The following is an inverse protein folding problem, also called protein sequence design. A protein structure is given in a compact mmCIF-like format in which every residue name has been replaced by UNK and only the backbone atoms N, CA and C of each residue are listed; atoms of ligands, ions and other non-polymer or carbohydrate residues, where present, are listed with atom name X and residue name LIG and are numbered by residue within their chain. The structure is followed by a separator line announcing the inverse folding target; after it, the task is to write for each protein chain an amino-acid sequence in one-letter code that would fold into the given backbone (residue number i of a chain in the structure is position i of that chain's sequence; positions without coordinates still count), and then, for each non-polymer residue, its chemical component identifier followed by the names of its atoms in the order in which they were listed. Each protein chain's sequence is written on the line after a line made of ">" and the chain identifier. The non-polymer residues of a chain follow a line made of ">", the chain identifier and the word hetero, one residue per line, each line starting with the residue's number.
data_IF_893450940942
#
_entry.id   IF_893450940942
#
_cell.length_a   1.000
_cell.length_b   1.000
_cell.length_c   1.000
_cell.angle_alpha   90.00
_cell.angle_beta   90.00
_cell.angle_gamma   90.00
#
_symmetry.space_group_name_H-M   'P 1'
#
loop_
_entity.id
_entity.type
_entity.pdbx_description
1 polymer ?
#
# COMPACT_ATOMS: atom_id res chain seq x y z
N UNK A 1 4.99 -40.10 1.51
CA UNK A 1 4.55 -39.22 1.00
C UNK A 1 4.04 -38.42 1.40
N UNK A 2 4.56 -37.18 1.67
CA UNK A 2 4.11 -36.25 3.17
C UNK A 2 4.90 -35.10 2.56
N UNK A 3 5.79 -34.86 1.87
CA UNK A 3 6.57 -33.56 1.34
C UNK A 3 6.48 -32.18 0.65
N UNK A 4 5.11 -32.86 -0.77
CA UNK A 4 4.92 -32.37 -1.66
C UNK A 4 3.77 -31.37 -1.30
N UNK A 5 2.91 -31.54 -0.61
CA UNK A 5 1.97 -30.71 -0.25
C UNK A 5 2.67 -29.21 0.44
N UNK A 6 3.20 -28.96 1.52
CA UNK A 6 3.93 -28.17 1.65
C UNK A 6 3.94 -26.50 0.80
N UNK A 7 4.78 -26.79 -0.14
CA UNK A 7 5.33 -26.19 -1.01
C UNK A 7 3.90 -25.36 -1.94
N UNK A 8 3.13 -26.74 -2.42
CA UNK A 8 2.06 -26.28 -3.07
C UNK A 8 0.79 -25.90 -2.76
N UNK A 9 0.53 -25.71 -0.91
CA UNK A 9 -0.23 -25.05 -0.04
C UNK A 9 0.37 -23.98 0.32
N UNK A 10 1.97 -23.39 0.64
CA UNK A 10 2.20 -22.20 0.62
C UNK A 10 2.02 -21.14 -0.20
N UNK A 11 2.46 -21.55 -1.84
CA UNK A 11 2.21 -20.90 -2.66
C UNK A 11 0.86 -20.38 -3.21
N UNK A 12 0.14 -21.45 -3.10
CA UNK A 12 -1.51 -21.24 -2.88
C UNK A 12 -1.88 -20.33 -2.02
N UNK A 13 -1.64 -20.55 -1.05
CA UNK A 13 -1.91 -19.42 0.23
C UNK A 13 -1.70 -18.24 0.23
N UNK A 14 0.56 -17.63 -0.55
CA UNK A 14 0.55 -16.40 -1.07
C UNK A 14 0.32 -16.20 -2.22
N UNK A 15 -0.55 -16.89 -3.21
CA UNK A 15 -1.67 -16.33 -4.03
C UNK A 15 -3.07 -16.18 -3.95
N UNK A 16 -3.66 -16.43 -2.85
CA UNK A 16 -4.65 -16.00 -2.45
C UNK A 16 -4.57 -15.03 -1.74
N UNK A 17 -3.33 -14.40 -1.05
CA UNK A 17 -3.33 -13.31 -0.29
C UNK A 17 -2.47 -12.08 -0.88
N UNK A 18 -2.10 -12.67 -1.94
CA UNK A 18 -1.75 -11.29 -3.54
C UNK A 18 -3.48 -11.20 -3.59
N UNK A 19 -4.09 -11.69 -4.47
CA UNK A 19 -5.22 -11.35 -4.40
C UNK A 19 -6.02 -11.10 -3.67
N UNK A 20 -6.51 -11.10 -2.48
CA UNK A 20 -7.07 -10.16 -1.71
C UNK A 20 -6.19 -9.03 -1.31
N UNK A 21 -5.00 -8.77 -1.54
CA UNK A 21 -4.04 -7.73 -1.44
C UNK A 21 -4.77 -6.48 -2.59
N UNK A 22 -4.71 -6.85 -3.69
CA UNK A 22 -4.68 -6.46 -4.92
C UNK A 22 -6.26 -5.85 -5.02
N UNK A 23 -7.17 -6.97 -4.13
CA UNK A 23 -8.59 -6.09 -4.18
C UNK A 23 -9.07 -5.39 -3.25
N UNK A 24 -8.74 -5.50 -1.83
CA UNK A 24 -8.71 -4.06 -0.86
C UNK A 24 -8.06 -3.11 -1.16
N UNK A 25 -6.79 -3.49 -2.01
CA UNK A 25 -6.24 -2.08 -2.03
C UNK A 25 -6.68 -1.30 -3.24
N UNK A 26 -7.07 -1.76 -3.94
CA UNK A 26 -7.86 -1.68 -4.95
C UNK A 26 -9.24 -0.54 -4.73
N UNK A 27 -9.83 -1.37 -3.85
CA UNK A 27 -11.21 -0.57 -3.09
C UNK A 27 -10.68 0.50 -1.72
N UNK A 28 -10.09 0.57 -1.71
CA UNK A 28 -9.28 1.52 -0.95
C UNK A 28 -8.42 2.62 -1.86
N UNK A 29 -8.15 2.17 -2.77
CA UNK A 29 -7.40 3.25 -4.27
C UNK A 29 -8.93 4.08 -4.34
N UNK A 30 -10.00 3.11 -5.22
CA UNK A 30 -11.24 3.22 -5.71
C UNK A 30 -11.26 4.64 -5.05
N UNK A 31 -11.82 4.38 -3.11
CA UNK A 31 -12.41 5.03 -2.46
C UNK A 31 -11.92 6.34 -2.66
N UNK A 32 -9.79 6.46 -2.24
CA UNK A 32 -9.68 7.72 -2.09
C UNK A 32 -9.78 8.92 -3.27
N UNK A 33 -9.42 7.64 -4.59
CA UNK A 33 -9.97 8.63 -6.03
C UNK A 33 -11.11 9.08 -6.27
N UNK A 34 -12.34 8.51 -5.37
CA UNK A 34 -13.60 9.18 -5.91
C UNK A 34 -13.20 10.33 -5.09
N UNK A 35 -13.63 10.17 -3.35
CA UNK A 35 -13.41 11.34 -2.22
C UNK A 35 -12.67 12.34 -3.21
N UNK A 36 -10.92 12.05 -3.47
CA UNK A 36 -9.92 13.44 -4.23
C UNK A 36 -10.71 14.08 -5.63
N UNK A 37 -11.49 13.04 -6.25
CA UNK A 37 -12.54 13.56 -7.78
C UNK A 37 -13.26 14.57 -7.04
N UNK A 38 -14.27 14.15 -6.28
CA UNK A 38 -15.60 14.82 -6.00
C UNK A 38 -14.75 16.46 -5.20
N UNK A 39 -13.88 16.25 -4.79
CA UNK A 39 -13.56 17.23 -3.58
C UNK A 39 -12.75 18.32 -5.08
N UNK A 40 -12.21 17.86 -6.08
CA UNK A 40 -11.49 18.79 -6.94
C UNK A 40 -12.52 19.41 -7.79
N UNK A 41 -14.19 18.64 -8.27
CA UNK A 41 -14.86 18.81 -8.90
C UNK A 41 -15.77 19.85 -7.89
N UNK A 42 -15.96 19.68 -6.82
CA UNK A 42 -16.48 21.08 -5.90
C UNK A 42 -15.12 22.25 -5.94
N UNK A 43 -14.23 21.63 -6.29
CA UNK A 43 -13.50 22.85 -5.93
C UNK A 43 -13.38 23.80 -7.98
N UNK A 44 -13.66 22.94 -8.66
CA UNK A 44 -13.75 23.37 -10.33
C UNK A 44 -14.76 23.88 -10.24
N UNK A 45 -16.39 23.85 -9.52
CA UNK A 45 -17.35 24.09 -9.80
C UNK A 45 -17.07 25.83 -9.00
N UNK A 46 -16.78 25.81 -7.93
CA UNK A 46 -16.36 27.21 -7.35
C UNK A 46 -15.59 27.96 -7.86
N UNK A 47 -14.31 27.53 -8.18
CA UNK A 47 -13.34 28.67 -9.01
C UNK A 47 -13.73 28.70 -10.59
N UNK A 48 -14.95 27.98 -11.22
CA UNK A 48 -15.05 28.30 -12.79
C UNK A 48 -14.29 27.85 -13.44
N UNK A 49 -13.48 26.92 -13.33
CA UNK A 49 -12.20 25.63 -14.08
C UNK A 49 -12.79 25.13 -15.07
N UNK A 50 -11.97 25.33 -16.37
CA UNK A 50 -12.61 25.17 -17.84
C UNK A 50 -12.77 23.42 -17.90
N UNK A 51 -13.51 22.74 -18.19
CA UNK A 51 -13.60 21.13 -18.35
C UNK A 51 -12.28 20.93 -18.41
N UNK A 52 -11.39 21.63 -19.63
CA UNK A 52 -9.94 21.10 -20.29
C UNK A 52 -9.16 20.44 -18.18
N UNK A 53 -9.18 22.04 -17.88
CA UNK A 53 -8.38 22.57 -16.42
C UNK A 53 -8.40 21.32 -15.84
N UNK A 54 -10.12 21.17 -15.28
CA UNK A 54 -10.57 19.59 -14.63
C UNK A 54 -10.20 18.49 -14.77
N UNK A 55 -10.36 18.27 -16.18
CA UNK A 55 -10.23 16.68 -16.65
C UNK A 55 -8.23 16.33 -16.23
N UNK A 56 -7.28 17.74 -16.61
CA UNK A 56 -6.33 17.30 -16.28
C UNK A 56 -5.93 17.28 -15.40
N UNK A 57 -6.20 17.99 -13.75
CA UNK A 57 -6.15 17.50 -12.75
C UNK A 57 -7.01 16.13 -12.05
N UNK A 58 -7.85 15.73 -12.66
CA UNK A 58 -8.23 14.73 -11.97
C UNK A 58 -7.47 13.62 -12.78
N UNK A 59 -6.86 13.55 -13.74
CA UNK A 59 -6.30 12.79 -14.80
C UNK A 59 -4.50 12.63 -13.83
N UNK A 60 -4.11 13.76 -13.09
CA UNK A 60 -3.19 13.84 -12.20
C UNK A 60 -3.30 13.24 -10.84
N UNK A 61 -3.96 13.13 -10.76
CA UNK A 61 -4.27 12.01 -9.48
C UNK A 61 -4.51 10.98 -9.45
N UNK A 62 -5.55 10.14 -10.53
CA UNK A 62 -5.44 9.49 -10.87
C UNK A 62 -4.33 8.68 -11.28
N UNK A 63 -3.36 9.43 -12.04
CA UNK A 63 -2.21 8.80 -12.07
C UNK A 63 -1.31 8.64 -11.08
N UNK A 64 -0.52 9.77 -9.97
CA UNK A 64 -0.27 9.85 -8.48
C UNK A 64 -0.83 9.03 -7.80
N UNK A 65 -1.98 8.80 -7.59
CA UNK A 65 -2.66 7.78 -7.30
C UNK A 65 -2.13 5.87 -7.24
N UNK A 66 -2.39 5.91 -8.51
CA UNK A 66 -1.63 4.69 -9.26
C UNK A 66 -0.42 4.21 -9.03
N UNK A 67 0.54 5.41 -9.56
CA UNK A 67 1.58 5.43 -8.78
C UNK A 67 1.97 4.92 -7.26
N UNK A 68 1.33 5.59 -6.35
CA UNK A 68 1.13 5.13 -4.88
C UNK A 68 1.12 3.83 -4.89
N UNK A 69 0.06 2.98 -5.34
CA UNK A 69 -0.72 2.22 -5.27
C UNK A 69 -0.03 0.72 -5.99
N UNK A 70 0.72 1.00 -7.25
CA UNK A 70 1.60 -0.12 -7.79
C UNK A 70 3.21 -0.15 -6.91
N UNK A 71 3.85 1.48 -6.06
CA UNK A 71 4.52 1.27 -5.57
C UNK A 71 4.20 0.65 -4.05
N UNK A 72 3.48 1.07 -3.61
CA UNK A 72 3.05 0.59 -1.97
C UNK A 72 2.53 -0.87 -2.11
N UNK A 73 1.83 -1.03 -3.20
CA UNK A 73 2.26 -3.07 -3.39
C UNK A 73 3.19 -3.55 -3.11
N UNK A 74 4.32 -3.03 -4.24
CA UNK A 74 5.73 -3.90 -4.55
C UNK A 74 6.33 -3.35 -2.84
N UNK A 75 6.35 -2.00 -2.01
CA UNK A 75 6.94 -2.08 -1.60
C UNK A 75 6.52 -2.66 0.27
N UNK A 76 5.28 -3.14 0.47
CA UNK A 76 4.52 -4.22 0.82
C UNK A 76 4.82 -5.73 0.66
N UNK A 77 5.00 -6.06 -0.60
CA UNK A 77 5.16 -7.30 -0.82
C UNK A 77 7.21 -7.02 -0.33
N UNK A 78 7.80 -6.09 -0.37
CA UNK A 78 9.07 -6.61 -0.30
C UNK A 78 8.92 -6.66 1.60
N UNK A 79 8.37 -5.98 2.00
CA UNK A 79 8.30 -5.60 3.45
C UNK A 79 7.78 -7.35 4.51
N UNK A 80 6.90 -7.98 3.43
CA UNK A 80 6.15 -8.86 4.09
C UNK A 80 7.41 -10.06 3.84
N UNK A 81 8.81 -10.06 2.60
CA UNK A 81 9.38 -10.97 2.15
C UNK A 81 10.67 -11.05 3.38
N UNK A 82 10.77 -9.42 3.48
CA UNK A 82 12.00 -9.66 4.55
C UNK A 82 11.78 -9.55 6.10
N UNK A 83 10.57 -9.13 6.47
CA UNK A 83 10.30 -9.24 7.83
C UNK A 83 9.40 -9.79 8.42
N UNK A 84 8.42 -10.58 8.05
CA UNK A 84 7.35 -11.16 8.80
C UNK A 84 8.02 -12.18 9.25
N UNK A 85 8.68 -13.46 8.91
CA UNK A 85 9.57 -14.42 8.95
C UNK A 85 10.47 -14.15 10.39
N UNK A 86 11.03 -13.11 10.32
CA UNK A 86 12.83 -12.58 10.96
C UNK A 86 11.87 -11.82 12.18
N UNK A 87 11.05 -10.79 12.20
CA UNK A 87 10.98 -10.06 13.44
C UNK A 87 8.95 -10.16 14.00
N UNK A 88 8.48 -10.77 13.09
CA UNK A 88 7.00 -11.06 13.66
C UNK A 88 6.09 -11.71 12.95
N UNK A 89 5.24 -12.56 13.66
CA UNK A 89 4.18 -13.56 12.72
C UNK A 89 3.00 -12.54 13.15
N UNK A 90 2.53 -12.34 11.40
CA UNK A 90 1.42 -12.14 11.69
C UNK A 90 0.05 -12.81 11.97
N UNK A 91 -0.92 -12.88 12.54
CA UNK A 91 -1.86 -13.41 12.54
C UNK A 91 -3.09 -13.28 10.77
N UNK A 92 -2.98 -12.37 10.56
CA UNK A 92 -3.50 -11.88 9.63
C UNK A 92 -3.43 -11.09 8.12
N UNK A 93 -3.47 -11.50 7.05
CA UNK A 93 -3.04 -10.89 5.75
C UNK A 93 -3.57 -9.83 5.18
N UNK A 94 -5.22 -10.02 5.78
CA UNK A 94 -6.16 -8.41 5.57
C UNK A 94 -5.27 -7.26 6.36
N UNK A 95 -4.44 -7.56 7.40
CA UNK A 95 -4.23 -6.85 8.34
C UNK A 95 -2.57 -5.68 7.24
N UNK A 96 -2.39 -5.97 6.41
CA UNK A 96 -1.50 -5.26 5.59
C UNK A 96 -2.09 -4.32 4.47
N UNK A 97 -3.24 -4.18 4.47
CA UNK A 97 -3.97 -3.28 3.77
C UNK A 97 -4.59 -1.82 3.77
N UNK A 98 -4.05 -1.82 5.21
CA UNK A 98 -4.15 0.02 5.76
C UNK A 98 -2.49 0.07 5.70
N UNK A 99 -1.79 0.99 5.27
CA UNK A 99 -0.19 1.10 5.76
C UNK A 99 -0.37 0.52 7.12
N UNK A 100 0.33 -0.68 7.23
CA UNK A 100 0.60 -0.95 8.30
C UNK A 100 0.95 -0.16 9.90
N UNK A 101 -0.01 0.42 10.08
CA UNK A 101 0.47 1.39 11.41
C UNK A 101 -0.07 0.24 12.97
N UNK A 102 1.57 -0.43 13.03
CA UNK A 102 1.31 -1.28 14.38
C UNK A 102 0.84 -0.82 15.44
N UNK A 103 -0.60 -0.02 15.14
CA UNK A 103 -1.00 0.54 15.98
C UNK A 103 -1.81 -0.70 16.95
N UNK A 104 -2.30 -1.71 16.61
CA UNK A 104 -2.97 -2.41 17.42
C UNK A 104 -2.91 -4.14 17.31
N UNK A 105 -2.49 -4.53 18.75
CA UNK A 105 -2.03 -6.20 18.97
C UNK A 105 -2.88 -6.77 18.27
N UNK A 106 -3.46 -6.32 17.96
CA UNK A 106 -4.87 -7.75 16.79
C UNK A 106 -4.24 -8.40 15.92
N UNK A 107 -2.98 -8.06 15.34
CA UNK A 107 -2.68 -8.45 14.34
C UNK A 107 -1.31 -9.50 14.27
N UNK A 108 -1.11 -9.92 15.49
CA UNK A 108 -0.01 -10.61 15.72
C UNK A 108 -0.46 -12.15 16.23
N UNK A 109 -0.66 -13.02 15.98
CA UNK A 109 -0.44 -14.36 16.12
C UNK A 109 -0.53 -14.60 17.28
N UNK A 110 -1.03 -15.05 18.63
CA UNK A 110 -1.08 -15.58 19.96
C UNK A 110 -0.36 -17.25 19.99
N UNK A 111 -0.88 -18.12 18.96
CA UNK A 111 -1.01 -19.40 18.69
C UNK A 111 0.65 -20.12 18.33
N UNK A 112 1.57 -19.34 18.67
CA UNK A 112 3.05 -19.83 18.53
C UNK A 112 3.58 -19.66 19.57
N UNK A 113 3.00 -19.57 20.87
CA UNK A 113 3.61 -19.59 22.31
C UNK A 113 4.96 -19.26 22.07
N UNK A 114 5.32 -18.16 21.70
CA UNK A 114 6.91 -17.22 22.05
C UNK A 114 6.60 -16.23 21.55
N UNK A 115 7.48 -15.38 22.40
CA UNK A 115 7.05 -13.47 22.46
C UNK A 115 6.78 -12.75 21.17
N UNK A 116 6.01 -11.89 21.16
CA UNK A 116 5.15 -11.68 19.94
C UNK A 116 5.85 -11.13 18.88
N UNK A 117 7.72 -10.43 19.14
CA UNK A 117 8.46 -9.88 18.38
C UNK A 117 9.99 -10.46 18.43
N UNK A 118 9.90 -11.71 18.72
CA UNK A 118 11.66 -12.44 18.97
C UNK A 118 11.96 -10.86 19.78
N UNK A 119 12.23 -10.53 20.57
CA UNK A 119 12.50 -9.82 22.11
C UNK A 119 12.22 -8.41 21.09
N UNK A 120 11.42 -7.83 19.83
CA UNK A 120 11.91 -6.53 19.94
C UNK A 120 10.29 -5.61 20.59
N UNK A 121 9.74 -4.44 20.37
CA UNK A 121 9.48 -3.90 20.80
C UNK A 121 8.01 -3.40 19.77
N UNK A 122 6.66 -3.41 20.11
CA UNK A 122 6.08 -2.82 18.91
C UNK A 122 6.22 -1.54 18.14
N UNK A 123 7.04 -0.89 19.18
CA UNK A 123 7.22 1.00 18.68
C UNK A 123 8.73 0.75 17.39
N UNK A 124 9.13 -0.09 18.02
CA UNK A 124 10.38 -0.32 17.15
C UNK A 124 9.88 -0.78 15.48
N UNK A 125 8.74 -1.79 15.44
CA UNK A 125 8.32 -2.18 14.53
C UNK A 125 7.17 -0.96 13.56
N UNK A 126 7.25 0.19 14.40
CA UNK A 126 6.21 1.31 13.54
C UNK A 126 7.73 2.04 13.58
N UNK A 127 8.72 2.06 13.58
CA UNK A 127 9.58 2.93 13.23
C UNK A 127 9.82 2.32 11.94
N UNK A 128 10.56 0.92 12.28
CA UNK A 128 10.94 0.68 11.15
C UNK A 128 9.89 0.32 10.09
N UNK A 129 8.54 0.39 9.80
CA UNK A 129 7.89 0.50 8.73
C UNK A 129 7.75 2.40 8.50
N UNK A 130 7.59 3.04 9.72
CA UNK A 130 7.87 4.70 8.92
C UNK A 130 9.19 4.87 8.18
N UNK A 131 10.45 3.77 8.23
CA UNK A 131 11.56 3.94 7.84
C UNK A 131 11.44 3.29 6.03
N UNK A 132 10.48 2.36 5.98
CA UNK A 132 10.23 1.70 5.13
C UNK A 132 9.43 2.39 4.16
N UNK A 133 7.89 3.19 4.97
CA UNK A 133 7.35 4.06 3.88
C UNK A 133 7.53 5.19 2.95
N UNK A 134 8.60 5.87 3.97
CA UNK A 134 9.27 7.18 3.62
C UNK A 134 9.70 6.82 2.24
N UNK A 135 10.81 5.67 1.93
CA UNK A 135 11.09 5.58 0.85
C UNK A 135 10.29 5.60 -0.32
N UNK A 136 9.14 4.33 -0.02
CA UNK A 136 8.03 3.76 -1.03
C UNK A 136 6.92 5.10 -1.67
N UNK A 137 7.02 6.02 -0.63
CA UNK A 137 6.08 7.36 -1.31
C UNK A 137 7.17 8.17 -1.72
N UNK A 138 8.25 8.55 -1.55
CA UNK A 138 9.71 9.58 -2.13
C UNK A 138 9.62 8.95 -3.53
N UNK A 139 9.59 7.54 -3.72
CA UNK A 139 9.60 7.12 -5.07
C UNK A 139 8.30 7.60 -6.26
N UNK A 140 7.60 7.09 -5.48
CA UNK A 140 5.94 7.12 -6.09
C UNK A 140 6.19 8.99 -6.52
N UNK A 141 6.51 9.93 -5.51
CA UNK A 141 6.18 11.14 -5.47
C UNK A 141 7.51 11.60 -6.53
N UNK A 142 8.67 11.15 -7.34
CA UNK A 142 9.79 11.26 -7.78
C UNK A 142 9.21 10.73 -9.10
N UNK A 143 8.87 9.79 -9.46
CA UNK A 143 8.04 9.29 -10.49
C UNK A 143 6.67 10.30 -11.20
N UNK A 144 6.26 10.69 -10.50
CA UNK A 144 5.31 10.93 -10.55
C UNK A 144 5.47 12.42 -11.16
N UNK A 145 6.45 13.38 -10.14
CA UNK A 145 7.00 14.53 -10.69
C UNK A 145 7.94 14.47 -11.81
N UNK A 146 8.59 13.81 -12.24
CA UNK A 146 9.39 13.00 -14.01
C UNK A 146 8.09 13.20 -14.55
N UNK A 147 7.34 12.30 -14.50
CA UNK A 147 6.34 12.00 -15.60
C UNK A 147 5.45 13.26 -15.89
N UNK A 148 5.02 14.39 -14.41
CA UNK A 148 4.12 15.57 -15.02
C UNK A 148 5.01 16.64 -15.32
N UNK A 149 6.32 16.58 -15.21
CA UNK A 149 7.51 17.45 -15.50
C UNK A 149 7.18 17.48 -17.35
N UNK A 150 7.56 16.25 -17.98
CA UNK A 150 7.16 16.13 -19.02
C UNK A 150 5.98 16.07 -19.75
N UNK A 151 5.09 15.96 -19.07
CA UNK A 151 3.94 16.18 -19.58
C UNK A 151 3.66 17.92 -19.91
N UNK A 152 3.67 18.74 -19.40
CA UNK A 152 4.18 20.08 -19.02
C UNK A 152 4.77 20.46 -20.24
N UNK A 153 5.87 19.98 -20.73
CA UNK A 153 6.38 20.00 -21.68
C UNK A 153 6.23 20.08 -22.93
N UNK A 154 4.75 19.29 -23.61
CA UNK A 154 4.58 18.53 -24.52
C UNK A 154 3.29 19.51 -24.60
N UNK A 155 2.58 20.53 -23.64
CA UNK A 155 1.19 20.83 -23.63
C UNK A 155 1.90 22.42 -23.92
#
# INVERSE_FOLDING_TARGET
>A
MLYMNTLIDTLLQQFIELFFYTIFGGISFAVVFIVSSLTITGFAFLFHWSRVNLMSKLQSIFQFLLLLFIIGALGNSLWYIFLRERLYHAADVLTYFVPVIPFHNLYVDYECGGYLFDGIQMWHLRLLWIAWAIPCYGIAIFLFLIYYKKRLKQA
#
